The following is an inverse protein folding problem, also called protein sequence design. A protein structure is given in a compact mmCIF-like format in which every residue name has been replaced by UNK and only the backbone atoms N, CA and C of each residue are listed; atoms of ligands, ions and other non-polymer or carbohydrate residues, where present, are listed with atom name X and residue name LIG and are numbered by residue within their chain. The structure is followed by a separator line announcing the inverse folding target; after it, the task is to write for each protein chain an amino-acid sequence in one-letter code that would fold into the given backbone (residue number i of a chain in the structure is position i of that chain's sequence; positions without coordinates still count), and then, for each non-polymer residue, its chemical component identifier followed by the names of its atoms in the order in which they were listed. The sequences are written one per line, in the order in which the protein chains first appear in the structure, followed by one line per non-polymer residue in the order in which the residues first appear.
data_IF_988170023542
#
_entry.id   IF_988170023542
#
_cell.length_a   1.000
_cell.length_b   1.000
_cell.length_c   1.000
_cell.angle_alpha   90.00
_cell.angle_beta   90.00
_cell.angle_gamma   90.00
#
_symmetry.space_group_name_H-M   'P 1'
#
loop_
_entity.id
_entity.type
_entity.pdbx_description
1 polymer ?
#
# COMPACT_ATOMS: atom_id res chain seq x y z
N UNK A 1 7.95 29.73 -1.88
CA UNK A 1 7.41 28.58 -1.09
C UNK A 1 6.55 27.86 -1.62
N UNK A 2 5.29 28.83 -1.43
CA UNK A 2 3.79 27.71 -1.61
C UNK A 2 3.75 26.75 -3.05
N UNK A 3 4.69 27.05 -3.91
CA UNK A 3 4.41 26.12 -5.77
C UNK A 3 5.51 25.22 -5.61
N UNK A 4 6.34 24.69 -4.59
CA UNK A 4 6.87 23.57 -4.50
C UNK A 4 6.41 22.60 -3.90
N UNK A 5 5.74 22.98 -2.68
CA UNK A 5 4.82 21.98 -2.22
C UNK A 5 3.41 21.61 -3.05
N UNK A 6 3.31 22.32 -4.13
CA UNK A 6 1.87 22.09 -4.81
C UNK A 6 2.45 21.05 -5.87
N UNK A 7 3.46 21.30 -6.37
CA UNK A 7 4.26 20.32 -7.24
C UNK A 7 4.49 18.73 -6.69
N UNK A 8 5.05 18.40 -5.72
CA UNK A 8 5.43 17.32 -5.01
C UNK A 8 3.96 17.12 -4.66
N UNK A 9 2.59 17.02 -4.17
CA UNK A 9 2.25 16.19 -3.98
C UNK A 9 0.95 16.22 -5.29
N UNK A 10 1.30 17.01 -6.55
CA UNK A 10 0.70 16.09 -7.65
C UNK A 10 1.77 15.12 -8.07
N UNK A 11 3.37 14.97 -8.00
CA UNK A 11 4.21 13.98 -8.47
C UNK A 11 3.73 13.14 -7.49
N UNK A 12 3.74 12.92 -6.09
CA UNK A 12 3.28 11.83 -5.63
C UNK A 12 2.00 11.16 -5.91
N UNK A 13 0.80 11.66 -5.90
CA UNK A 13 -0.23 11.71 -7.27
C UNK A 13 0.01 10.34 -7.94
N UNK A 14 0.53 11.59 -8.79
CA UNK A 14 1.19 10.73 -10.15
C UNK A 14 1.43 9.06 -10.59
N UNK A 15 3.12 9.57 -9.12
CA UNK A 15 3.69 8.21 -9.25
C UNK A 15 2.57 7.11 -8.40
N UNK A 16 1.68 7.44 -7.77
CA UNK A 16 1.01 6.37 -6.71
C UNK A 16 -0.12 6.23 -8.36
N UNK A 17 -0.57 6.79 -8.86
CA UNK A 17 -1.54 5.67 -10.01
C UNK A 17 -0.62 5.14 -10.96
N UNK A 18 0.44 5.56 -11.33
CA UNK A 18 1.36 5.38 -12.36
C UNK A 18 1.75 3.75 -11.73
N UNK A 19 2.25 3.64 -10.22
CA UNK A 19 2.45 2.74 -10.02
C UNK A 19 1.41 1.27 -10.03
N UNK A 20 0.20 1.94 -9.21
CA UNK A 20 -1.24 0.73 -9.53
C UNK A 20 -1.51 0.48 -10.60
N UNK A 21 -1.40 1.61 -11.97
CA UNK A 21 -1.39 0.82 -13.25
C UNK A 21 -0.75 -0.27 -13.46
N UNK A 22 0.50 0.08 -13.61
CA UNK A 22 1.48 -0.64 -13.47
C UNK A 22 1.39 -1.95 -13.10
N UNK A 23 1.14 -2.13 -11.31
CA UNK A 23 0.57 -3.12 -11.10
C UNK A 23 -0.59 -3.97 -11.17
N UNK A 24 -1.71 -3.28 -11.79
CA UNK A 24 -2.47 -3.92 -12.34
C UNK A 24 -2.40 -4.49 -13.20
N UNK A 25 -1.57 -3.87 -14.42
CA UNK A 25 -1.64 -4.62 -15.84
C UNK A 25 -0.58 -5.73 -15.78
N UNK A 26 0.41 -6.00 -14.91
CA UNK A 26 1.34 -7.13 -14.54
C UNK A 26 0.42 -8.24 -14.02
N UNK A 27 0.20 -7.45 -13.14
CA UNK A 27 -1.75 -8.89 -12.58
C UNK A 27 -1.99 -9.40 -13.42
N UNK A 28 -2.73 -8.64 -14.24
CA UNK A 28 -3.47 -9.32 -15.26
C UNK A 28 -2.67 -10.17 -16.49
N UNK A 29 -2.11 -9.27 -16.91
CA UNK A 29 -0.75 -10.70 -17.71
C UNK A 29 -0.25 -11.74 -16.99
N UNK A 30 0.20 -11.66 -15.42
CA UNK A 30 0.29 -13.12 -15.41
C UNK A 30 -0.85 -14.03 -15.15
N UNK A 31 -1.59 -13.43 -14.64
CA UNK A 31 -2.88 -14.01 -14.90
C UNK A 31 -3.57 -14.74 -15.96
N UNK A 32 -3.69 -14.04 -16.94
CA UNK A 32 -3.89 -13.81 -18.68
C UNK A 32 -3.10 -14.70 -19.62
N UNK A 33 -1.98 -14.58 -18.97
CA UNK A 33 -0.99 -14.69 -20.16
C UNK A 33 -0.13 -16.37 -19.62
N UNK A 34 -0.11 -17.50 -20.58
CA UNK A 34 0.98 -18.20 -20.18
C UNK A 34 2.23 -17.88 -20.57
N UNK A 35 3.12 -17.68 -19.34
CA UNK A 35 4.44 -17.44 -19.25
C UNK A 35 5.53 -17.82 -19.14
N UNK A 36 6.41 -18.25 -19.83
CA UNK A 36 7.76 -19.25 -19.32
C UNK A 36 8.39 -18.44 -18.10
N UNK A 37 8.44 -19.04 -17.30
CA UNK A 37 8.90 -18.73 -15.62
C UNK A 37 10.41 -17.82 -15.61
N UNK A 38 11.32 -17.23 -16.46
CA UNK A 38 11.94 -16.33 -16.31
C UNK A 38 10.93 -14.86 -16.75
N UNK A 39 10.65 -14.96 -17.61
CA UNK A 39 9.52 -13.71 -17.98
C UNK A 39 8.55 -13.73 -16.47
N UNK A 40 7.76 -14.84 -16.41
CA UNK A 40 7.41 -14.67 -14.99
C UNK A 40 7.63 -13.58 -13.67
N UNK A 41 9.10 -14.00 -13.81
CA UNK A 41 9.88 -13.46 -12.42
C UNK A 41 10.08 -12.13 -12.38
N UNK A 42 10.34 -11.95 -14.05
CA UNK A 42 10.63 -10.66 -14.83
C UNK A 42 9.75 -9.54 -14.59
N UNK A 43 8.33 -9.85 -15.01
CA UNK A 43 7.01 -8.92 -14.94
C UNK A 43 6.91 -8.84 -13.61
N UNK A 44 6.81 -9.73 -12.68
CA UNK A 44 6.35 -9.67 -11.35
C UNK A 44 7.52 -8.58 -10.28
N UNK A 45 8.48 -8.13 -10.61
CA UNK A 45 9.76 -7.39 -10.23
C UNK A 45 9.24 -6.20 -10.86
N UNK A 46 8.65 -6.03 -12.08
CA UNK A 46 8.26 -4.13 -12.98
C UNK A 46 7.49 -3.81 -11.80
N UNK A 47 6.75 -4.03 -11.03
CA UNK A 47 5.67 -3.45 -10.01
C UNK A 47 6.66 -2.44 -8.82
N UNK A 48 7.39 -3.57 -7.79
CA UNK A 48 8.68 -3.05 -7.31
C UNK A 48 9.54 -1.96 -7.57
N UNK A 49 9.90 -1.96 -8.79
CA UNK A 49 10.38 -0.78 -9.16
C UNK A 49 9.87 0.81 -8.97
N UNK A 50 8.71 0.38 -9.45
CA UNK A 50 7.33 1.70 -9.77
C UNK A 50 7.02 2.10 -8.20
N UNK A 51 7.14 1.40 -7.12
CA UNK A 51 7.16 1.79 -6.04
C UNK A 51 7.58 1.83 -5.34
N UNK A 52 9.05 1.47 -5.42
CA UNK A 52 10.70 2.03 -4.84
C UNK A 52 10.32 3.83 -5.38
N UNK A 53 9.79 4.17 -6.59
CA UNK A 53 9.77 5.69 -6.86
C UNK A 53 8.56 6.39 -6.27
N UNK A 54 7.81 5.65 -6.16
CA UNK A 54 6.41 5.92 -5.27
C UNK A 54 7.02 6.25 -3.62
N UNK A 55 7.46 5.27 -3.19
CA UNK A 55 7.97 5.23 -1.85
C UNK A 55 9.12 6.70 -1.22
N UNK A 56 9.54 6.96 -2.31
CA UNK A 56 10.78 7.90 -2.06
C UNK A 56 10.03 9.31 -2.40
N UNK A 57 9.13 9.26 -3.26
CA UNK A 57 7.99 10.41 -3.73
C UNK A 57 7.26 10.74 -2.17
N UNK A 58 6.38 9.43 -1.62
CA UNK A 58 6.13 9.51 -0.10
C UNK A 58 6.52 10.13 1.13
N UNK A 59 7.93 9.55 0.95
CA UNK A 59 9.00 10.24 2.43
C UNK A 59 9.24 11.52 1.98
N UNK A 60 9.18 12.18 0.63
CA UNK A 60 9.70 13.59 0.60
C UNK A 60 8.62 14.20 1.04
N UNK A 61 7.33 13.97 0.70
CA UNK A 61 5.80 14.68 0.81
C UNK A 61 6.22 15.01 2.28
N UNK A 62 6.07 13.64 3.46
CA UNK A 62 6.17 13.29 4.96
C UNK A 62 6.92 14.28 5.77
N UNK A 63 8.39 14.20 4.45
CA UNK A 63 9.20 15.10 5.22
C UNK A 63 8.93 16.95 5.45
N UNK A 64 8.24 16.89 4.04
CA UNK A 64 7.69 18.90 4.45
C UNK A 64 6.33 18.79 5.05
N UNK A 65 5.50 18.14 5.69
CA UNK A 65 4.52 18.56 6.11
C UNK A 65 4.84 19.15 7.52
N UNK A 66 3.81 19.79 8.08
CA UNK A 66 3.52 20.42 9.18
C UNK A 66 3.02 19.30 10.64
N UNK A 67 4.11 19.44 11.88
CA UNK A 67 3.70 18.65 12.49
C UNK A 67 2.53 17.92 13.26
N UNK A 68 1.39 18.45 12.46
CA UNK A 68 -0.29 18.04 13.01
C UNK A 68 -0.48 16.66 11.81
N UNK A 69 -0.25 17.35 10.20
CA UNK A 69 -0.12 16.60 9.24
C UNK A 69 0.49 15.27 9.54
N UNK A 70 1.74 15.49 10.20
CA UNK A 70 2.88 14.58 10.48
C UNK A 70 1.77 13.41 11.74
N UNK A 71 1.62 14.24 12.58
CA UNK A 71 0.95 13.06 13.88
C UNK A 71 -0.19 12.65 13.36
N UNK A 72 -0.85 12.98 12.25
CA UNK A 72 -2.43 12.30 11.77
C UNK A 72 -1.90 11.09 10.83
N UNK A 73 -0.88 11.80 10.41
CA UNK A 73 -0.10 10.68 9.06
C UNK A 73 0.39 9.05 10.08
N UNK A 74 1.36 9.63 11.35
CA UNK A 74 2.02 8.35 12.27
C UNK A 74 0.60 7.78 12.41
N UNK A 75 -0.54 8.32 13.33
CA UNK A 75 -1.36 8.15 13.95
C UNK A 75 -2.17 6.86 13.24
N UNK A 76 -2.81 7.22 12.26
CA UNK A 76 -3.39 6.69 11.01
C UNK A 76 -2.18 5.15 10.75
N UNK A 77 -0.83 5.05 10.28
CA UNK A 77 0.09 4.05 9.86
C UNK A 77 0.18 3.25 11.49
N UNK A 78 0.03 3.70 12.32
CA UNK A 78 0.25 2.64 13.41
C UNK A 78 -1.02 2.05 13.97
N UNK A 79 -2.23 2.08 13.65
CA UNK A 79 -3.54 2.21 13.31
C UNK A 79 -3.18 0.58 12.46
N UNK A 80 -3.28 1.26 11.31
CA UNK A 80 -2.75 0.25 9.77
C UNK A 80 -1.74 -0.74 10.10
N UNK A 81 -0.94 -0.58 10.74
CA UNK A 81 0.34 -1.56 11.33
C UNK A 81 -0.51 -2.59 12.25
N UNK A 82 -0.74 -2.23 13.36
CA UNK A 82 -1.50 -3.36 14.78
C UNK A 82 -2.79 -3.84 14.22
N UNK A 83 -3.98 -3.01 13.27
CA UNK A 83 -4.50 -4.28 12.69
C UNK A 83 -4.12 -4.93 11.82
N UNK A 84 -3.17 -4.71 10.74
CA UNK A 84 -2.52 -5.67 10.07
C UNK A 84 -1.71 -6.62 10.56
N UNK A 85 -1.30 -5.96 11.62
CA UNK A 85 -0.77 -7.70 12.34
C UNK A 85 -1.73 -8.22 13.26
N UNK A 86 -2.70 -7.67 14.00
CA UNK A 86 -3.61 -8.83 14.14
C UNK A 86 -4.66 -9.46 13.07
N UNK A 87 -4.74 -8.71 11.73
CA UNK A 87 -5.88 -9.70 10.61
C UNK A 87 -4.45 -11.16 10.55
N UNK A 88 -3.23 -10.21 10.01
CA UNK A 88 -2.07 -11.97 9.61
C UNK A 88 -1.93 -12.94 11.15
N UNK A 89 -1.72 -12.57 12.35
CA UNK A 89 -1.95 -12.93 13.72
C UNK A 89 -3.19 -13.84 13.70
N UNK A 90 -4.66 -13.42 13.24
CA UNK A 90 -5.80 -14.45 12.75
C UNK A 90 -5.71 -14.75 12.29
N UNK A 91 -5.32 -14.93 10.69
CA UNK A 91 -5.23 -16.00 9.57
C UNK A 91 -4.32 -17.14 9.89
N UNK A 92 -3.15 -16.39 10.26
CA UNK A 92 -2.20 -17.89 10.71
C UNK A 92 -2.41 -18.72 12.04
N UNK A 93 -3.27 -18.08 12.72
CA UNK A 93 -3.45 -19.24 13.85
C UNK A 93 -4.74 -19.93 13.33
N UNK A 94 -5.95 -18.80 12.46
CA UNK A 94 -7.63 -19.94 12.48
C UNK A 94 -6.48 -20.62 10.99
N UNK A 95 -5.48 -20.88 10.16
CA UNK A 95 -5.27 -22.08 9.21
C UNK A 95 -4.44 -22.98 10.06
N UNK A 96 -3.66 -23.14 10.99
CA UNK A 96 -3.66 -24.22 11.99
C UNK A 96 -4.92 -24.97 12.23
N UNK A 97 -5.87 -24.48 12.38
CA UNK A 97 -6.90 -25.15 12.91
C UNK A 97 -7.73 -24.93 11.49
N UNK A 98 -8.20 -24.92 10.99
CA UNK A 98 -9.37 -25.01 9.93
C UNK A 98 -8.12 -24.24 8.10
N UNK A 99 -7.95 -25.17 7.18
CA UNK A 99 -7.16 -24.71 6.33
C UNK A 99 -7.91 -23.62 5.48
N UNK A 100 -7.11 -22.82 5.52
CA UNK A 100 -7.45 -21.69 4.66
C UNK A 100 -7.41 -21.34 2.80
N UNK A 101 -8.17 -21.38 2.29
CA UNK A 101 -8.32 -21.28 0.89
C UNK A 101 -7.19 -20.38 0.42
N UNK A 102 -6.39 -20.52 -0.23
CA UNK A 102 -5.20 -19.37 -0.60
C UNK A 102 -5.50 -18.74 -1.98
N UNK A 103 -6.98 -19.67 -2.27
CA UNK A 103 -7.26 -18.89 -3.63
C UNK A 103 -7.96 -16.98 -2.86
N UNK A 104 -8.19 -17.36 -1.99
CA UNK A 104 -9.03 -16.26 -1.43
C UNK A 104 -8.30 -15.47 0.03
N UNK A 105 -7.64 -15.99 0.39
CA UNK A 105 -6.70 -15.63 1.92
C UNK A 105 -5.30 -15.60 1.65
N UNK A 106 -5.19 -15.16 0.01
CA UNK A 106 -3.61 -15.06 -0.82
C UNK A 106 -2.92 -14.01 -0.19
N UNK A 107 -1.85 -13.57 -0.11
CA UNK A 107 -1.04 -11.96 -0.22
C UNK A 107 -1.44 -10.76 -0.98
N UNK A 108 -2.59 -11.11 -1.86
CA UNK A 108 -2.85 -10.01 -2.95
C UNK A 108 -4.21 -9.90 -1.92
N UNK A 109 -5.30 -10.28 -1.62
CA UNK A 109 -6.25 -10.19 -1.09
C UNK A 109 -6.03 -9.56 0.25
N UNK A 110 -4.27 -9.63 1.13
CA UNK A 110 -4.12 -8.35 2.07
C UNK A 110 -4.13 -7.19 1.79
N UNK A 111 -3.52 -7.12 0.81
CA UNK A 111 -3.32 -5.06 0.26
C UNK A 111 -4.43 -4.50 0.91
N UNK A 112 -5.79 -4.92 -0.46
CA UNK A 112 -6.89 -4.13 0.53
C UNK A 112 -7.04 -3.99 1.66
N UNK A 113 -7.09 -4.89 2.95
CA UNK A 113 -6.99 -4.60 4.17
C UNK A 113 -5.89 -3.14 5.07
N UNK A 114 -4.79 -3.41 4.49
CA UNK A 114 -4.05 -2.86 4.86
C UNK A 114 -4.31 -1.06 4.19
N UNK A 115 -4.67 -1.22 3.08
CA UNK A 115 -5.24 0.85 2.60
C UNK A 115 -6.47 0.92 3.27
N UNK A 116 -7.70 -0.35 3.96
CA UNK A 116 -9.01 0.15 4.64
C UNK A 116 -8.45 0.55 5.98
N UNK A 117 -7.60 -0.07 6.60
CA UNK A 117 -6.92 -0.39 8.22
C UNK A 117 -6.55 1.29 8.12
N UNK A 118 -5.61 1.86 7.17
CA UNK A 118 -5.22 3.33 6.88
C UNK A 118 -6.45 4.40 7.14
N UNK A 119 -7.28 4.06 5.91
CA UNK A 119 -8.01 4.89 5.97
C UNK A 119 -8.79 4.93 7.37
N UNK A 120 -9.11 3.81 8.06
CA UNK A 120 -10.02 4.30 9.73
C UNK A 120 -8.86 4.77 10.09
N UNK A 121 -7.41 4.80 10.30
CA UNK A 121 -6.98 4.99 11.34
C UNK A 121 -6.53 6.80 10.86
N UNK A 122 -6.70 7.02 9.60
CA UNK A 122 -6.63 8.36 9.26
C UNK A 122 -7.80 9.04 9.46
N UNK A 123 -9.29 8.67 9.76
CA UNK A 123 -10.29 9.14 9.41
C UNK A 123 -10.79 9.07 10.94
N UNK A 124 -10.15 8.22 11.92
CA UNK A 124 -9.70 8.49 13.47
C UNK A 124 -8.91 9.74 14.22
N UNK A 125 -7.82 9.60 13.58
CA UNK A 125 -6.91 10.40 13.55
C UNK A 125 -7.23 12.47 13.15
N UNK A 126 -7.76 11.94 12.06
CA UNK A 126 -8.60 13.21 11.38
C UNK A 126 -9.39 14.10 12.57
N UNK A 127 -10.63 13.51 13.01
CA UNK A 127 -11.69 13.67 13.61
C UNK A 127 -11.20 14.25 15.01
N UNK A 128 -10.17 13.63 15.66
CA UNK A 128 -9.25 14.17 16.75
C UNK A 128 -9.00 15.65 16.45
N UNK A 129 -8.26 15.85 15.57
CA UNK A 129 -7.20 16.99 15.43
C UNK A 129 -7.63 18.25 14.47
N UNK A 130 -9.43 17.71 14.15
CA UNK A 130 -10.08 18.96 13.32
C UNK A 130 -10.57 19.73 14.82
#
# INVERSE_FOLDING_TARGET
MYGKTRLRKKQTRATALLWGAIYLICLLVIRQVELPTKAGIGISLVPVIFFFIFLITIIREVASMDELQRKIQTEAVIVAFLLGLLLLMTLGMLDQVIPLDQKHWGYLDMVPFMGLFYAIGWWRAHRKYS
#
